data_IF_721516005939
#
_entry.id   IF_721516005939
#
_cell.length_a   1.000
_cell.length_b   1.000
_cell.length_c   1.000
_cell.angle_alpha   90.00
_cell.angle_beta   90.00
_cell.angle_gamma   90.00
#
_symmetry.space_group_name_H-M   'P 1'
#
loop_
_entity.id
_entity.type
_entity.pdbx_description
1 polymer ?
#
# COMPACT_ATOMS: atom_id res chain seq x y z
N UNK A 1 -10.61 -55.80 28.74
CA UNK A 1 -10.23 -54.76 29.30
C UNK A 1 -9.23 -54.71 28.28
N UNK A 2 -9.32 -53.61 26.70
CA UNK A 2 -8.27 -53.83 25.57
C UNK A 2 -7.69 -52.94 25.91
N UNK A 3 -6.08 -53.27 25.23
CA UNK A 3 -4.89 -52.35 24.88
C UNK A 3 -5.34 -51.36 23.70
N UNK A 4 -6.72 -50.99 23.63
CA UNK A 4 -6.33 -49.78 22.36
C UNK A 4 -6.61 -48.56 22.50
N UNK A 5 -6.42 -48.34 24.03
CA UNK A 5 -7.00 -46.95 24.03
C UNK A 5 -5.47 -46.25 23.93
N UNK A 6 -4.32 -46.56 24.14
CA UNK A 6 -3.20 -45.91 23.83
C UNK A 6 -2.27 -45.11 22.62
N UNK A 7 -3.15 -45.19 21.59
CA UNK A 7 -2.36 -44.68 20.48
C UNK A 7 -3.43 -43.48 19.90
N UNK A 8 -3.99 -42.69 20.30
CA UNK A 8 -4.73 -41.56 19.70
C UNK A 8 -3.94 -40.41 20.70
N UNK A 9 -2.98 -40.33 20.20
CA UNK A 9 -2.48 -39.02 20.97
C UNK A 9 -2.96 -38.07 20.48
N UNK A 10 -3.40 -36.91 21.29
CA UNK A 10 -4.12 -35.50 20.81
C UNK A 10 -3.05 -34.88 19.83
N UNK A 11 -3.04 -35.01 18.67
CA UNK A 11 -2.18 -34.09 17.89
C UNK A 11 -2.78 -32.40 18.09
N UNK A 12 -1.89 -32.54 18.95
CA UNK A 12 -2.27 -30.80 19.44
C UNK A 12 -2.26 -30.11 18.39
N UNK A 13 -3.75 -29.49 17.60
CA UNK A 13 -4.03 -28.63 16.52
C UNK A 13 -2.77 -27.50 16.66
N UNK A 14 -1.47 -26.98 15.55
CA UNK A 14 -0.76 -25.68 15.87
C UNK A 14 -1.86 -24.70 15.34
N UNK A 15 -2.28 -24.56 17.19
CA UNK A 15 -2.85 -22.69 16.51
C UNK A 15 -2.42 -21.92 15.56
N UNK A 16 -2.87 -22.11 14.67
CA UNK A 16 -2.65 -20.80 13.37
C UNK A 16 -2.12 -19.71 14.07
N UNK A 17 -1.06 -18.86 14.17
CA UNK A 17 -0.82 -18.05 14.89
C UNK A 17 -1.65 -16.71 14.33
N UNK A 18 -1.96 -15.60 14.96
CA UNK A 18 -3.34 -14.94 14.86
C UNK A 18 -2.40 -13.94 13.16
N UNK A 19 -3.37 -13.48 12.29
CA UNK A 19 -3.17 -12.95 11.42
C UNK A 19 -4.16 -11.07 11.50
N UNK A 20 -3.41 -10.35 10.78
CA UNK A 20 -4.26 -9.03 10.69
C UNK A 20 -5.36 -9.18 10.69
N UNK A 21 -5.56 -9.47 9.15
CA UNK A 21 -7.22 -9.49 8.31
C UNK A 21 -7.71 -10.15 9.65
N UNK A 22 -9.25 -9.63 9.66
CA UNK A 22 -10.06 -10.38 10.01
C UNK A 22 -11.22 -11.02 9.24
N UNK A 23 -11.30 -11.12 7.58
CA UNK A 23 -12.09 -11.36 6.94
C UNK A 23 -11.32 -13.07 6.31
N UNK A 24 -10.27 -13.49 5.85
CA UNK A 24 -9.71 -14.48 5.64
C UNK A 24 -8.73 -14.62 6.58
N UNK A 25 -8.37 -16.30 6.48
CA UNK A 25 -7.16 -16.81 7.20
C UNK A 25 -6.00 -16.94 6.60
N UNK A 26 -5.41 -17.47 7.43
CA UNK A 26 -3.64 -17.72 7.11
C UNK A 26 -3.65 -18.97 5.59
N UNK A 27 -4.42 -19.82 5.82
CA UNK A 27 -4.45 -20.51 4.33
C UNK A 27 -4.87 -20.09 3.46
N UNK A 28 -5.78 -19.00 3.16
CA UNK A 28 -6.06 -18.36 1.83
C UNK A 28 -4.98 -17.60 1.36
N UNK A 29 -4.19 -16.88 2.44
CA UNK A 29 -3.39 -15.75 2.07
C UNK A 29 -2.20 -16.48 1.33
N UNK A 30 -1.82 -18.27 2.07
CA UNK A 30 -0.68 -19.02 1.42
C UNK A 30 -0.68 -19.20 -0.01
N UNK A 31 -1.82 -19.57 -0.07
CA UNK A 31 -2.46 -19.76 -1.56
C UNK A 31 -2.14 -19.11 -2.44
N UNK A 32 -2.23 -17.73 -2.31
CA UNK A 32 -2.13 -16.38 -3.17
C UNK A 32 -1.02 -15.94 -2.69
N UNK A 33 -0.10 -16.16 -2.21
CA UNK A 33 1.51 -15.95 -1.95
C UNK A 33 2.10 -16.66 -3.09
N UNK A 34 1.99 -18.57 -3.17
CA UNK A 34 2.07 -19.01 -4.46
C UNK A 34 1.90 -18.67 -5.40
N UNK A 35 0.67 -18.70 -5.57
CA UNK A 35 0.63 -17.72 -7.04
C UNK A 35 0.94 -16.59 -7.35
N UNK A 36 1.00 -15.69 -6.80
CA UNK A 36 2.04 -14.58 -6.92
C UNK A 36 3.52 -15.02 -7.10
N UNK A 37 3.91 -15.67 -6.59
CA UNK A 37 5.23 -16.34 -6.56
C UNK A 37 5.48 -16.48 -7.89
N UNK A 38 4.41 -17.58 -8.42
CA UNK A 38 4.66 -18.50 -9.89
C UNK A 38 4.62 -17.35 -10.66
N UNK A 39 3.86 -16.08 -10.79
CA UNK A 39 3.11 -15.14 -11.77
C UNK A 39 4.59 -13.94 -11.62
N UNK A 40 5.02 -13.98 -10.62
CA UNK A 40 6.22 -12.92 -10.72
C UNK A 40 7.24 -13.70 -11.59
N UNK A 41 7.80 -14.78 -11.05
CA UNK A 41 8.68 -15.75 -11.99
C UNK A 41 8.53 -15.45 -13.42
N UNK A 42 7.23 -15.77 -13.52
CA UNK A 42 7.47 -16.06 -15.06
C UNK A 42 7.45 -14.53 -15.76
N UNK A 43 6.79 -13.68 -15.21
CA UNK A 43 6.53 -11.77 -15.78
C UNK A 43 8.63 -11.58 -15.80
N UNK A 44 9.57 -12.06 -14.74
CA UNK A 44 10.81 -11.63 -14.67
C UNK A 44 11.21 -12.32 -15.77
N UNK A 45 10.87 -13.79 -16.05
CA UNK A 45 11.15 -14.31 -17.25
C UNK A 45 10.89 -14.29 -18.67
N UNK A 46 9.96 -13.56 -18.52
CA UNK A 46 9.56 -12.73 -19.68
C UNK A 46 10.00 -11.34 -20.71
N UNK A 47 10.85 -10.80 -19.09
CA UNK A 47 11.06 -9.58 -18.96
C UNK A 47 12.79 -9.73 -19.21
N UNK A 48 13.07 -10.87 -19.10
CA UNK A 48 14.48 -11.11 -19.52
C UNK A 48 15.10 -11.52 -21.34
N UNK A 49 13.67 -12.21 -21.27
CA UNK A 49 13.53 -12.96 -22.56
C UNK A 49 13.61 -11.85 -23.64
N UNK A 50 12.35 -10.27 -23.32
CA UNK A 50 12.24 -9.23 -23.97
C UNK A 50 13.77 -8.44 -24.21
N UNK A 51 14.70 -8.27 -23.17
CA UNK A 51 15.69 -7.68 -23.20
C UNK A 51 16.89 -8.34 -23.92
N UNK A 52 16.92 -9.62 -24.22
CA UNK A 52 17.49 -10.63 -24.94
C UNK A 52 17.46 -10.63 -27.17
N UNK A 53 15.60 -10.49 -27.01
CA UNK A 53 15.35 -10.54 -28.21
C UNK A 53 15.14 -8.86 -28.84
N UNK A 54 14.87 -8.24 -28.15
CA UNK A 54 14.62 -6.29 -28.60
C UNK A 54 13.35 -6.59 -29.30
N UNK A 55 12.38 -7.39 -28.98
CA UNK A 55 11.34 -7.40 -30.19
C UNK A 55 9.97 -6.42 -28.96
N UNK A 56 9.80 -7.06 -27.88
CA UNK A 56 8.60 -6.83 -26.90
C UNK A 56 8.85 -5.55 -25.93
N UNK A 57 8.04 -4.63 -26.26
CA UNK A 57 7.25 -3.87 -24.64
C UNK A 57 7.46 -4.27 -23.69
N UNK A 58 8.55 -3.70 -22.76
CA UNK A 58 9.01 -4.36 -21.43
C UNK A 58 7.88 -3.45 -20.47
N UNK A 59 7.05 -2.20 -20.65
CA UNK A 59 6.65 -1.47 -19.76
C UNK A 59 5.56 -1.97 -19.21
N UNK A 60 4.46 -2.60 -20.07
CA UNK A 60 3.57 -3.32 -19.66
C UNK A 60 4.16 -4.63 -18.69
N UNK A 61 5.35 -5.26 -19.07
CA UNK A 61 5.69 -6.25 -17.67
C UNK A 61 6.31 -5.65 -16.64
N UNK A 62 6.90 -4.32 -16.61
CA UNK A 62 7.32 -4.23 -15.51
C UNK A 62 6.36 -3.29 -14.61
N UNK A 63 5.65 -2.83 -15.32
CA UNK A 63 4.07 -2.70 -14.40
C UNK A 63 3.53 -3.34 -14.10
N UNK A 64 3.46 -4.66 -14.45
CA UNK A 64 2.41 -5.93 -14.01
C UNK A 64 3.61 -6.66 -13.38
N UNK A 65 4.95 -6.44 -13.12
CA UNK A 65 5.95 -7.11 -12.12
C UNK A 65 5.52 -6.02 -10.67
N UNK A 66 5.87 -4.87 -10.98
CA UNK A 66 5.48 -4.13 -10.05
C UNK A 66 4.16 -3.67 -8.88
N UNK A 67 2.54 -4.30 -10.02
CA UNK A 67 1.52 -4.40 -9.20
C UNK A 67 1.73 -5.94 -8.49
N UNK A 68 2.18 -6.82 -9.16
CA UNK A 68 2.33 -8.02 -8.74
C UNK A 68 3.00 -8.06 -7.21
N UNK A 69 4.44 -7.48 -6.84
CA UNK A 69 5.02 -7.00 -5.41
C UNK A 69 4.00 -5.99 -4.34
N UNK A 70 3.27 -5.23 -4.82
CA UNK A 70 2.33 -4.23 -4.48
C UNK A 70 1.05 -5.18 -3.96
N UNK A 71 0.88 -6.36 -4.55
CA UNK A 71 -0.07 -7.37 -3.92
C UNK A 71 0.38 -8.24 -3.11
N UNK A 72 2.07 -8.33 -2.93
CA UNK A 72 2.52 -9.15 -2.00
C UNK A 72 2.44 -8.96 -0.77
N UNK A 73 2.61 -7.39 -0.65
CA UNK A 73 2.72 -6.45 0.46
C UNK A 73 1.63 -6.68 1.04
N UNK A 74 0.40 -6.59 0.55
CA UNK A 74 -0.83 -6.45 1.06
C UNK A 74 -1.40 -7.70 1.25
N UNK A 75 -0.72 -8.64 0.88
CA UNK A 75 -1.09 -10.16 1.18
C UNK A 75 -0.10 -10.93 2.63
N UNK A 76 0.88 -10.12 2.45
CA UNK A 76 1.55 -10.41 3.72
C UNK A 76 1.10 -9.28 5.01
N UNK A 77 1.62 -8.20 4.99
CA UNK A 77 0.63 -7.10 5.65
C UNK A 77 -0.71 -8.07 6.67
N UNK A 78 -1.47 -8.56 5.88
CA UNK A 78 -2.76 -8.96 6.06
C UNK A 78 -2.52 -10.54 6.80
N UNK A 79 -1.45 -11.43 6.68
CA UNK A 79 -0.52 -12.47 6.96
C UNK A 79 0.29 -12.21 8.17
N UNK A 80 0.47 -10.68 8.50
CA UNK A 80 0.96 -10.51 10.15
C UNK A 80 2.54 -10.37 9.80
N UNK A 81 2.92 -10.40 8.69
CA UNK A 81 4.50 -10.06 7.98
C UNK A 81 5.49 -8.98 8.81
N UNK A 82 6.43 -8.97 9.05
CA UNK A 82 7.55 -8.28 9.96
C UNK A 82 7.66 -6.67 8.73
N UNK A 83 7.32 -5.44 9.01
CA UNK A 83 7.68 -4.34 8.36
C UNK A 83 8.78 -4.15 8.07
N UNK A 84 9.88 -4.88 8.06
CA UNK A 84 11.24 -4.93 7.16
C UNK A 84 11.26 -5.24 6.07
N UNK A 85 10.95 -6.63 6.07
CA UNK A 85 10.27 -7.51 5.11
C UNK A 85 9.19 -6.78 4.21
N UNK A 86 8.44 -5.87 4.42
CA UNK A 86 7.72 -5.03 3.63
C UNK A 86 8.21 -4.17 3.10
N UNK A 87 9.01 -2.90 3.74
CA UNK A 87 10.26 -2.28 3.06
C UNK A 87 10.83 -2.79 2.03
N UNK A 88 11.33 -3.59 2.28
CA UNK A 88 12.18 -4.62 1.26
C UNK A 88 11.37 -4.98 -0.05
N UNK A 89 10.32 -5.81 -0.12
CA UNK A 89 9.37 -5.67 -0.94
C UNK A 89 9.14 -4.65 -1.56
N UNK A 90 8.72 -3.24 -1.02
CA UNK A 90 8.66 -2.16 -1.62
C UNK A 90 9.33 -1.52 -2.48
N UNK A 91 10.64 -1.49 -2.05
CA UNK A 91 11.83 -1.33 -2.95
C UNK A 91 11.91 -1.96 -4.51
N UNK A 92 11.68 -3.14 -4.23
CA UNK A 92 11.40 -4.29 -5.50
C UNK A 92 10.48 -3.50 -6.15
N UNK A 93 8.94 -3.13 -5.81
CA UNK A 93 7.86 -3.11 -6.65
C UNK A 93 8.15 -1.29 -6.85
N UNK A 94 8.73 -0.67 -6.30
CA UNK A 94 9.32 1.27 -6.90
C UNK A 94 10.30 0.44 -7.55
N UNK A 95 11.38 -0.35 -8.39
CA UNK A 95 11.67 0.12 -9.46
C UNK A 95 11.02 -0.83 -10.05
N UNK A 96 10.52 -1.27 -10.15
CA UNK A 96 9.69 -2.33 -11.33
C UNK A 96 8.74 -0.93 -11.71
N UNK A 97 7.74 -0.30 -10.75
CA UNK A 97 6.71 0.77 -11.45
C UNK A 97 7.64 1.64 -11.86
N UNK A 98 8.66 2.35 -11.23
CA UNK A 98 9.10 3.75 -12.34
C UNK A 98 9.62 3.04 -13.77
N UNK A 99 10.30 1.60 -13.59
CA UNK A 99 10.45 1.06 -15.30
C UNK A 99 9.28 1.07 -15.99
N UNK A 100 8.03 0.58 -15.38
CA UNK A 100 6.55 0.61 -16.22
C UNK A 100 5.73 1.38 -16.02
N UNK A 101 6.33 2.61 -15.80
CA UNK A 101 5.70 3.40 -15.69
C UNK A 101 5.43 4.56 -17.29
N UNK A 102 4.27 4.88 -17.83
CA UNK A 102 3.73 5.23 -18.93
C UNK A 102 3.43 6.28 -18.60
N UNK A 103 4.13 7.46 -18.58
CA UNK A 103 3.39 8.89 -18.00
C UNK A 103 2.60 9.57 -19.20
N UNK A 104 2.16 8.64 -20.18
CA UNK A 104 1.14 9.18 -20.89
C UNK A 104 -0.60 8.78 -20.57
N UNK A 105 -0.46 7.52 -19.31
CA UNK A 105 -1.54 7.31 -18.83
C UNK A 105 -1.41 6.92 -17.68
N UNK A 106 -1.58 8.05 -16.50
CA UNK A 106 -0.76 7.42 -15.00
C UNK A 106 -2.12 7.61 -14.39
N UNK A 107 -1.66 6.24 -13.49
CA UNK A 107 -3.00 5.79 -12.58
C UNK A 107 -3.25 6.57 -11.29
N UNK A 108 -3.97 7.35 -11.22
CA UNK A 108 -3.62 8.29 -9.55
C UNK A 108 -3.65 7.01 -8.62
N UNK A 109 -4.54 6.34 -8.26
CA UNK A 109 -4.37 5.13 -7.17
C UNK A 109 -3.30 4.25 -6.64
N UNK A 110 -2.68 4.30 -7.95
CA UNK A 110 -1.43 3.45 -7.76
C UNK A 110 -0.31 4.01 -7.54
N UNK A 111 -0.03 5.10 -7.32
CA UNK A 111 0.60 6.63 -7.05
C UNK A 111 0.03 6.72 -6.06
N UNK A 112 -0.88 7.11 -5.65
CA UNK A 112 -1.18 7.25 -4.11
C UNK A 112 -1.52 6.44 -3.15
N UNK A 113 -1.55 5.10 -3.37
CA UNK A 113 -1.12 3.92 -2.83
C UNK A 113 0.55 3.82 -2.52
N UNK A 114 1.52 3.82 -3.72
CA UNK A 114 2.57 4.03 -3.58
C UNK A 114 3.27 5.04 -2.47
N UNK A 115 2.78 6.45 -2.69
CA UNK A 115 3.61 7.56 -1.84
C UNK A 115 2.83 7.06 -0.59
N UNK A 116 1.44 6.12 -0.26
CA UNK A 116 1.28 6.07 1.21
C UNK A 116 2.11 4.64 1.37
N UNK A 117 2.16 3.98 0.92
CA UNK A 117 2.83 2.57 1.55
C UNK A 117 4.60 3.32 1.99
N UNK A 118 5.31 4.29 1.14
CA UNK A 118 6.94 5.11 1.38
C UNK A 118 7.11 5.47 2.34
N UNK A 119 5.40 6.11 2.63
CA UNK A 119 5.67 7.39 4.02
C UNK A 119 5.40 6.00 5.46
N UNK A 120 4.45 5.28 4.86
CA UNK A 120 4.23 4.24 6.58
C UNK A 120 5.62 3.02 6.62
N UNK A 121 6.01 2.57 5.35
CA UNK A 121 7.34 2.33 5.48
C UNK A 121 8.86 2.77 5.51
N UNK A 122 8.73 4.12 5.75
CA UNK A 122 9.90 4.90 6.11
C UNK A 122 10.80 4.43 4.81
N UNK A 123 10.35 4.16 3.84
CA UNK A 123 11.27 4.60 2.79
C UNK A 123 12.56 5.56 2.83
N UNK A 124 13.68 5.31 2.38
CA UNK A 124 14.71 6.20 2.11
C UNK A 124 14.44 7.44 1.58
N UNK A 125 14.95 8.82 1.34
CA UNK A 125 14.88 9.46 0.87
C UNK A 125 15.29 9.63 -0.74
N UNK A 126 16.00 8.71 -1.23
CA UNK A 126 16.09 8.81 -2.26
C UNK A 126 15.36 7.56 -3.19
N UNK A 127 14.89 6.77 -3.03
CA UNK A 127 13.01 6.03 -2.98
C UNK A 127 12.17 7.18 -3.22
N UNK A 128 12.19 7.82 -2.33
CA UNK A 128 10.67 8.35 -2.05
C UNK A 128 10.87 9.61 -3.00
N UNK A 129 12.04 10.16 -3.11
CA UNK A 129 12.51 11.15 -3.80
C UNK A 129 11.74 10.70 -5.71
N UNK A 130 12.10 9.41 -6.01
CA UNK A 130 11.52 9.24 -7.25
C UNK A 130 9.89 8.80 -7.60
N UNK A 131 9.44 8.99 -6.63
CA UNK A 131 7.80 9.06 -6.56
C UNK A 131 7.52 10.55 -6.84
N UNK A 132 8.62 11.69 -5.91
CA UNK A 132 8.11 13.30 -6.03
C UNK A 132 8.58 13.31 -8.16
N UNK A 133 9.42 12.68 -8.52
CA UNK A 133 10.18 13.40 -9.54
C UNK A 133 9.14 12.82 -11.28
N UNK A 134 8.32 11.63 -10.75
CA UNK A 134 7.73 10.98 -11.35
C UNK A 134 6.20 12.02 -11.25
N UNK A 135 5.72 12.19 -10.09
CA UNK A 135 4.33 13.26 -9.86
C UNK A 135 5.08 14.44 -10.78
N UNK A 136 6.14 14.80 -10.60
CA UNK A 136 5.99 16.51 -11.15
C UNK A 136 6.29 16.38 -13.14
N UNK A 137 6.83 15.09 -13.14
CA UNK A 137 6.76 14.67 -14.95
C UNK A 137 5.42 14.66 -15.12
N UNK A 138 4.52 13.84 -14.73
CA UNK A 138 3.19 13.72 -14.73
C UNK A 138 2.42 15.29 -14.87
N UNK A 139 2.66 15.48 -14.11
CA UNK A 139 1.86 17.43 -13.79
C UNK A 139 2.46 18.01 -15.04
N UNK A 140 3.77 18.13 -15.46
CA UNK A 140 4.12 19.23 -16.62
C UNK A 140 3.78 18.52 -17.48
N UNK A 141 2.81 17.48 -17.84
CA UNK A 141 2.70 16.99 -19.63
C UNK A 141 2.46 17.85 -20.33
N UNK A 142 2.82 18.13 -21.38
CA UNK A 142 1.81 19.21 -21.94
C UNK A 142 0.57 18.98 -23.11
N UNK A 143 0.17 17.30 -23.05
CA UNK A 143 -1.16 16.60 -23.91
C UNK A 143 -1.68 16.78 -22.68
N UNK A 144 -3.78 16.71 -23.00
CA UNK A 144 -4.15 16.80 -21.77
C UNK A 144 -4.72 15.40 -21.59
N UNK A 145 -4.22 15.04 -20.63
CA UNK A 145 -4.75 13.39 -19.89
C UNK A 145 -5.91 13.76 -18.78
N UNK A 146 -6.45 12.35 -18.27
CA UNK A 146 -7.20 12.63 -17.42
C UNK A 146 -6.78 12.88 -15.98
N UNK A 147 -5.15 13.33 -15.74
CA UNK A 147 -4.53 13.92 -14.96
C UNK A 147 -4.98 15.03 -14.40
N UNK A 148 -4.49 15.48 -12.75
CA UNK A 148 -4.93 16.34 -12.10
C UNK A 148 -3.80 16.64 -11.14
N UNK A 149 -3.19 17.22 -11.39
CA UNK A 149 -2.30 18.00 -9.77
C UNK A 149 -3.14 17.70 -8.79
N UNK A 150 -2.91 16.92 -7.81
CA UNK A 150 -4.10 16.40 -6.70
C UNK A 150 -3.22 17.35 -5.03
N UNK A 151 -4.48 17.78 -4.94
CA UNK A 151 -4.10 18.12 -3.41
C UNK A 151 -3.82 17.61 -2.31
N UNK A 152 -4.40 16.11 -2.13
CA UNK A 152 -4.27 14.95 -1.13
C UNK A 152 -2.88 14.46 -1.38
N UNK A 153 -2.26 14.13 -2.76
CA UNK A 153 -1.11 13.35 -3.13
C UNK A 153 -0.24 14.48 -3.07
N UNK A 154 -0.05 15.93 -3.02
CA UNK A 154 1.04 16.88 -3.28
C UNK A 154 1.32 17.47 -1.70
N UNK A 155 0.40 17.02 -0.59
CA UNK A 155 0.21 16.81 0.82
C UNK A 155 1.06 16.11 1.52
N UNK A 156 0.60 15.21 1.02
CA UNK A 156 1.70 13.17 1.12
C UNK A 156 2.81 13.32 0.04
N UNK A 157 3.17 14.18 -0.51
CA UNK A 157 4.58 13.68 -1.34
C UNK A 157 5.44 15.23 -0.52
N UNK A 158 4.92 16.66 -0.12
CA UNK A 158 5.84 17.72 0.36
C UNK A 158 6.30 17.08 1.92
N UNK A 159 5.22 16.22 2.57
CA UNK A 159 5.71 16.06 3.95
C UNK A 159 7.19 15.39 4.14
N UNK A 160 7.50 15.29 2.82
CA UNK A 160 9.32 14.30 2.59
C UNK A 160 10.20 15.15 2.04
N UNK A 161 9.55 16.47 1.68
CA UNK A 161 10.46 17.46 1.45
C UNK A 161 10.79 18.44 1.90
N UNK A 162 12.24 19.09 1.61
CA UNK A 162 12.09 20.35 2.49
C UNK A 162 11.29 21.74 2.19
N UNK A 163 11.22 22.82 2.90
CA UNK A 163 10.39 23.65 2.73
C UNK A 163 10.63 24.99 1.80
N UNK A 164 11.37 24.93 1.44
CA UNK A 164 12.13 25.61 -0.27
C UNK A 164 11.97 24.74 -1.14
N UNK A 165 11.69 23.54 -1.06
CA UNK A 165 11.18 22.44 -2.10
C UNK A 165 9.62 22.03 -2.59
N UNK A 166 8.60 22.28 -1.56
CA UNK A 166 7.08 22.40 -1.35
C UNK A 166 6.79 22.49 -2.66
N UNK A 167 5.59 21.62 -3.12
CA UNK A 167 5.09 22.03 -4.46
C UNK A 167 3.95 22.58 -3.71
N UNK A 168 2.98 23.29 -4.68
CA UNK A 168 1.64 24.30 -4.02
C UNK A 168 1.04 24.71 -5.87
N UNK A 169 1.27 23.94 -6.85
CA UNK A 169 0.52 24.54 -7.74
C UNK A 169 -0.73 23.47 -7.77
N UNK A 170 -0.89 22.22 -7.00
CA UNK A 170 -1.88 22.03 -7.07
C UNK A 170 -3.30 22.55 -6.51
N UNK A 171 -4.42 22.39 -6.76
CA UNK A 171 -5.82 23.63 -6.44
C UNK A 171 -6.75 22.79 -6.21
N UNK A 172 -7.24 21.07 -6.27
CA UNK A 172 -8.28 20.82 -6.50
C UNK A 172 -7.93 18.96 -6.38
N UNK A 173 -9.17 18.36 -5.70
CA UNK A 173 -8.89 17.14 -5.59
C UNK A 173 -9.50 16.63 -6.96
N UNK A 174 -8.35 15.35 -7.15
CA UNK A 174 -8.74 14.67 -8.18
C UNK A 174 -10.08 13.79 -8.05
N UNK A 175 -10.23 13.37 -6.73
CA UNK A 175 -11.74 12.73 -6.51
C UNK A 175 -12.29 13.09 -5.52
N UNK A 176 -12.72 14.17 -5.12
CA UNK A 176 -13.47 15.14 -4.13
C UNK A 176 -14.49 13.51 -3.32
N UNK A 177 -15.35 13.35 -4.20
CA UNK A 177 -16.27 12.14 -3.50
C UNK A 177 -15.77 11.43 -2.48
N UNK A 178 -14.29 10.64 -2.95
CA UNK A 178 -13.40 10.13 -1.75
C UNK A 178 -12.83 10.50 -1.03
N UNK A 179 -12.26 11.77 -1.15
CA UNK A 179 -11.13 12.17 -0.41
C UNK A 179 -11.23 13.40 0.07
N UNK A 180 -12.33 14.22 0.36
CA UNK A 180 -12.53 15.55 0.66
C UNK A 180 -12.32 15.43 2.21
N UNK A 181 -13.52 14.28 2.69
CA UNK A 181 -12.99 14.23 3.92
C UNK A 181 -11.90 13.89 4.63
N UNK A 182 -10.75 13.42 4.17
CA UNK A 182 -9.51 13.34 4.43
C UNK A 182 -8.63 14.03 4.14
N UNK A 183 -8.97 14.55 3.19
CA UNK A 183 -8.43 16.00 3.16
C UNK A 183 -8.93 17.13 4.09
N UNK A 184 -9.67 17.07 4.85
CA UNK A 184 -10.03 18.18 5.38
C UNK A 184 -9.35 18.26 6.67
N UNK A 185 -8.70 17.01 6.94
CA UNK A 185 -7.38 16.66 7.99
C UNK A 185 -6.57 17.17 8.10
N UNK A 186 -5.97 17.53 7.06
CA UNK A 186 -5.09 18.52 6.71
C UNK A 186 -4.90 19.85 6.96
N UNK A 187 -6.05 20.40 7.09
CA UNK A 187 -6.68 21.74 7.41
C UNK A 187 -6.80 22.08 9.14
N UNK A 188 -7.29 21.17 9.70
CA UNK A 188 -7.43 20.91 10.92
C UNK A 188 -5.88 21.72 12.30
N UNK A 189 -5.98 22.41 12.67
CA UNK A 189 -4.92 22.70 14.04
C UNK A 189 -5.86 22.28 15.30
N UNK A 190 -6.96 22.04 15.26
CA UNK A 190 -7.31 21.40 16.86
C UNK A 190 -7.41 20.00 16.90
N UNK A 191 -6.76 19.33 17.93
CA UNK A 191 -6.10 18.27 17.88
C UNK A 191 -7.56 17.02 18.49
N UNK A 192 -8.60 17.34 18.96
CA UNK A 192 -9.65 16.69 18.54
C UNK A 192 -10.43 17.12 18.39
N UNK A 193 -10.44 18.05 16.69
CA UNK A 193 -10.98 18.34 15.83
C UNK A 193 -10.34 16.71 14.65
N UNK A 194 -9.64 16.98 14.65
CA UNK A 194 -8.40 16.02 13.72
C UNK A 194 -8.88 14.71 13.97
N UNK A 195 -8.48 14.23 15.47
CA UNK A 195 -9.23 12.59 16.20
C UNK A 195 -10.52 12.45 15.33
N UNK A 196 -11.20 12.69 16.10
CA UNK A 196 -12.55 12.72 15.69
C UNK A 196 -13.26 12.72 14.30
N UNK A 197 -12.52 13.62 13.33
CA UNK A 197 -12.64 13.53 11.91
C UNK A 197 -11.75 12.47 11.12
N UNK A 198 -10.70 11.92 11.65
CA UNK A 198 -9.97 10.66 11.32
C UNK A 198 -10.87 9.32 11.22
N UNK A 199 -11.76 9.48 12.78
CA UNK A 199 -12.27 8.23 13.28
C UNK A 199 -13.92 8.48 12.45
N UNK A 200 -14.19 9.02 12.30
CA UNK A 200 -15.52 9.41 11.25
C UNK A 200 -15.19 9.28 9.96
N UNK A 201 -13.78 9.08 9.07
CA UNK A 201 -13.80 8.89 7.98
C UNK A 201 -13.26 7.76 8.06
N UNK A 202 -12.73 7.24 8.33
CA UNK A 202 -12.28 5.58 8.06
C UNK A 202 -13.85 4.64 8.65
N UNK A 203 -14.41 5.45 9.59
CA UNK A 203 -16.13 4.68 9.97
C UNK A 203 -16.61 4.48 8.49
N UNK A 204 -16.62 5.51 7.36
CA UNK A 204 -17.36 5.50 6.43
C UNK A 204 -16.24 4.89 5.04
N UNK A 205 -14.73 4.76 5.25
CA UNK A 205 -14.14 4.25 4.71
C UNK A 205 -14.24 3.01 3.32
N UNK A 206 -14.25 2.11 3.71
CA UNK A 206 -14.87 1.04 3.05
C UNK A 206 -16.58 1.09 1.75
N UNK A 207 -17.70 1.80 2.29
CA UNK A 207 -18.82 2.56 1.90
C UNK A 207 -18.10 3.33 0.73
N UNK A 208 -17.51 4.78 1.09
CA UNK A 208 -17.16 5.33 -0.24
C UNK A 208 -16.14 4.77 -1.03
N UNK A 209 -15.58 3.36 -1.18
CA UNK A 209 -15.05 2.53 -2.17
C UNK A 209 -15.83 1.68 -2.94
N UNK A 210 -17.10 2.09 -2.47
CA UNK A 210 -17.95 0.82 -3.20
C UNK A 210 -18.00 1.15 -4.43
N UNK A 211 -17.67 1.39 -5.51
CA UNK A 211 -17.83 1.89 -6.81
C UNK A 211 -15.99 0.97 -7.06
N UNK A 212 -15.35 0.75 -6.49
CA UNK A 212 -14.06 0.49 -6.46
C UNK A 212 -13.87 -0.70 -6.79
N UNK A 213 -12.70 -1.56 -8.63
CA UNK A 213 -12.92 -2.76 -8.31
C UNK A 213 -12.87 -3.81 -7.28
N UNK A 214 -11.82 -3.42 -6.47
CA UNK A 214 -11.71 -4.23 -5.19
C UNK A 214 -12.74 -4.23 -4.36
N UNK A 215 -14.11 -3.33 -4.62
CA UNK A 215 -14.88 -3.94 -3.26
C UNK A 215 -15.74 -5.42 -3.12
N UNK A 216 -16.12 -5.71 -2.21
CA UNK A 216 -16.30 -7.16 -2.14
C UNK A 216 -15.78 -7.94 -2.39
N UNK A 217 -14.44 -7.87 -2.69
CA UNK A 217 -13.46 -8.96 -3.02
C UNK A 217 -13.45 -10.04 -2.18
N UNK A 218 -13.61 -9.84 -0.86
CA UNK A 218 -13.82 -10.94 -0.21
C UNK A 218 -15.02 -12.19 -0.40
N UNK A 219 -15.70 -11.92 -1.52
CA UNK A 219 -16.99 -12.65 -1.81
C UNK A 219 -16.82 -13.76 -3.03
N UNK A 220 -15.27 -12.93 -3.36
CA UNK A 220 -14.38 -14.10 -4.73
C UNK A 220 -13.58 -14.57 -4.06
N UNK A 221 -13.26 -15.67 -5.22
CA UNK A 221 -12.30 -16.55 -4.20
C UNK A 221 -10.59 -16.08 -4.59
N UNK A 222 -10.26 -15.12 -5.79
CA UNK A 222 -9.13 -14.95 -6.32
C UNK A 222 -8.29 -13.36 -6.22
N UNK A 223 -8.71 -12.78 -5.60
CA UNK A 223 -8.96 -11.15 -5.85
C UNK A 223 -8.91 -10.88 -4.28
N UNK A 224 -9.54 -11.07 -3.49
CA UNK A 224 -8.85 -10.07 -1.99
C UNK A 224 -7.81 -10.10 -1.47
N UNK A 225 -6.90 -9.54 -0.82
CA UNK A 225 -5.32 -8.89 -0.16
C UNK A 225 -5.99 -8.54 0.96
N UNK A 226 -6.59 -7.93 1.48
CA UNK A 226 -6.98 -7.24 2.65
C UNK A 226 -7.64 -5.63 1.99
N UNK A 227 -8.22 -5.20 2.92
CA UNK A 227 -8.93 -4.01 2.77
C UNK A 227 -8.20 -3.03 3.42
N UNK A 228 -7.11 -2.37 3.48
CA UNK A 228 -6.38 -1.51 4.52
C UNK A 228 -6.43 0.10 3.51
N UNK A 229 -6.79 1.03 4.14
CA UNK A 229 -7.14 2.14 4.20
C UNK A 229 -5.44 2.67 4.33
N UNK A 230 -4.12 2.73 3.37
CA UNK A 230 -3.44 2.93 3.22
C UNK A 230 -2.88 4.60 3.46
N UNK A 231 -3.92 5.60 2.72
CA UNK A 231 -3.99 6.56 2.61
C UNK A 231 -4.40 7.42 3.95
N UNK A 232 -5.12 6.59 4.47
CA UNK A 232 -5.80 7.59 5.76
C UNK A 232 -4.86 7.25 6.79
N UNK A 233 -4.04 6.18 7.10
CA UNK A 233 -3.05 5.81 7.79
C UNK A 233 -1.97 6.73 7.45
N UNK A 234 -1.53 7.35 6.13
CA UNK A 234 -0.31 8.24 5.98
C UNK A 234 -0.44 9.67 6.45
N UNK A 235 -1.63 9.99 5.98
CA UNK A 235 -2.06 11.19 6.86
C UNK A 235 -1.95 11.31 7.98
N UNK A 236 -2.63 10.31 9.12
CA UNK A 236 -2.66 10.29 10.52
C UNK A 236 -1.10 9.97 10.80
N UNK A 237 -0.34 9.76 10.04
CA UNK A 237 1.47 9.39 10.47
C UNK A 237 1.95 10.71 10.25
N UNK A 238 1.53 11.68 9.01
CA UNK A 238 2.42 12.56 8.77
C UNK A 238 1.16 14.28 9.98
N UNK A 239 0.34 14.18 10.40
CA UNK A 239 -0.19 14.73 10.71
C UNK A 239 0.14 14.49 12.52
N UNK A 240 0.33 13.11 12.49
CA UNK A 240 0.71 12.60 14.32
C UNK A 240 -0.61 12.92 14.97
N UNK A 241 -1.34 12.32 14.32
CA UNK A 241 -3.14 12.62 15.07
C UNK A 241 -2.83 11.32 15.85
N UNK A 242 -3.59 11.45 17.20
CA UNK A 242 -3.77 10.32 18.26
C UNK A 242 -5.22 9.18 17.32
N UNK A 243 -4.61 7.95 16.89
CA UNK A 243 -5.35 7.33 16.45
C UNK A 243 -4.94 6.15 17.09
N UNK A 244 -5.07 6.10 18.84
CA UNK A 244 -4.75 5.14 19.76
C UNK A 244 -6.47 4.14 19.38
N UNK A 245 -7.47 4.67 19.20
CA UNK A 245 -8.89 4.26 18.99
C UNK A 245 -9.51 3.69 18.11
N UNK A 246 -8.34 3.57 16.84
CA UNK A 246 -7.96 2.70 15.89
C UNK A 246 -7.74 1.29 15.70
N UNK A 247 -6.87 0.80 17.24
CA UNK A 247 -5.59 -0.40 16.66
C UNK A 247 -6.55 -1.54 16.33
N UNK A 248 -7.80 -1.35 16.70
CA UNK A 248 -8.65 -2.87 16.29
C UNK A 248 -9.76 -2.73 14.93
N UNK A 249 -9.63 -1.47 14.27
CA UNK A 249 -10.21 -1.42 13.23
C UNK A 249 -9.88 -1.94 11.87
N UNK A 250 -10.62 -3.00 11.53
CA UNK A 250 -10.59 -3.80 10.29
C UNK A 250 -9.85 -3.10 9.04
N UNK A 251 -9.57 -1.82 8.77
CA UNK A 251 -9.03 -1.54 7.65
C UNK A 251 -7.84 -0.62 7.97
N UNK A 252 -7.83 -0.04 9.05
CA UNK A 252 -6.59 0.87 9.77
C UNK A 252 -5.41 0.10 9.97
N UNK A 253 -4.43 0.39 9.07
CA UNK A 253 -3.02 -0.18 9.32
C UNK A 253 -2.04 0.10 10.63
N UNK A 254 -2.95 0.03 11.61
CA UNK A 254 -2.16 0.75 13.15
C UNK A 254 -0.78 0.18 12.83
N UNK A 255 -0.39 -1.01 12.99
CA UNK A 255 0.89 -1.35 13.31
C UNK A 255 1.68 -1.16 12.63
N UNK A 256 1.48 -0.47 11.14
CA UNK A 256 2.47 0.19 10.11
C UNK A 256 2.54 1.61 10.38
N UNK A 257 1.69 2.48 10.96
CA UNK A 257 1.52 3.93 11.23
C UNK A 257 2.69 3.89 12.33
N UNK A 258 2.74 3.04 13.56
CA UNK A 258 3.60 3.24 15.19
C UNK A 258 5.06 2.17 14.35
N UNK A 259 5.20 1.56 12.96
CA UNK A 259 6.33 0.92 13.09
C UNK A 259 7.39 1.96 13.14
N UNK A 260 8.56 1.76 13.83
CA UNK A 260 10.00 2.39 13.59
C UNK A 260 10.85 1.56 13.66
N UNK A 261 12.25 1.82 12.15
CA UNK A 261 12.55 0.84 12.08
C UNK A 261 13.99 0.87 13.19
N UNK A 262 14.22 -0.44 13.90
CA UNK A 262 15.46 -0.29 14.98
C UNK A 262 17.00 0.10 14.30
N UNK A 263 17.23 1.24 14.58
CA UNK A 263 18.40 1.71 14.49
C UNK A 263 19.51 1.07 15.32
N UNK A 264 19.31 -0.23 15.47
CA UNK A 264 20.15 -0.86 16.40
C UNK A 264 21.41 -1.55 16.00
N UNK A 265 21.07 -1.92 14.69
CA UNK A 265 22.44 -2.38 13.95
C UNK A 265 22.79 -1.82 13.05
N UNK A 266 23.66 -1.11 13.25
CA UNK A 266 24.87 -0.31 12.40
C UNK A 266 26.25 0.19 12.99
N UNK A 267 26.64 -0.89 14.13
CA UNK A 267 27.77 -0.57 14.67
C UNK A 267 28.36 -2.00 15.00
N UNK A 268 28.92 -2.31 13.60
CA UNK A 268 30.20 -3.55 13.73
C UNK A 268 30.90 -3.34 12.40
#
# INVERSE_FOLDING_TARGET
MGIFDYFFGHAKQKQDKPIRDKIKNRKFFSKMLIEIAKNKGETERLILEANTNKRLDTVYLHWSLGEQYISEIEIRYSMDANMTELKRIYSNSLKYFIAGLAIDDPIYFEILKRVSLGILLNVSCAEFQQLIDYAERVDNQAEPTDWTPDLLLWFMLNSRMGEDKKQTHANKLAFPKLYKGLFKLTQLSDVQAAKKTLIDYIGKWYNLNKDAPWYNNHLKTSCYRGYWAWEVAAVAKILQIDDSDLKDNPYYPYDMVHWEEDNTTNDE
#
